data_IF_307093890030
#
_entry.id   IF_307093890030
#
_cell.length_a   1.000
_cell.length_b   1.000
_cell.length_c   1.000
_cell.angle_alpha   90.00
_cell.angle_beta   90.00
_cell.angle_gamma   90.00
#
_symmetry.space_group_name_H-M   'P 1'
#
loop_
_entity.id
_entity.type
_entity.pdbx_description
1 polymer ?
#
# COMPACT_ATOMS: atom_id res chain seq x y z
N UNK A 1 7.13 -19.73 12.24
CA UNK A 1 5.57 -20.02 12.00
C UNK A 1 5.00 -18.19 12.83
N UNK A 2 4.47 -17.90 11.69
CA UNK A 2 3.08 -16.73 11.89
C UNK A 2 1.99 -17.24 13.00
N UNK A 3 2.03 -16.31 13.80
CA UNK A 3 0.95 -17.10 15.17
C UNK A 3 -0.53 -16.42 14.03
N UNK A 4 -1.29 -17.91 14.50
CA UNK A 4 -2.70 -17.38 14.23
C UNK A 4 -2.92 -16.17 14.63
N UNK A 5 -2.71 -15.92 15.78
CA UNK A 5 -3.58 -14.27 16.29
C UNK A 5 -2.88 -13.00 15.68
N UNK A 6 -1.92 -13.49 14.46
CA UNK A 6 -1.28 -12.32 13.70
C UNK A 6 -2.11 -11.86 12.46
N UNK A 7 -3.04 -13.13 11.80
CA UNK A 7 -4.37 -13.03 11.16
C UNK A 7 -4.52 -12.47 11.19
N UNK A 8 -5.51 -11.40 10.33
CA UNK A 8 -7.25 -10.76 10.40
C UNK A 8 -7.92 -11.64 9.95
N UNK A 9 -9.03 -11.85 10.58
CA UNK A 9 -10.17 -12.85 9.90
C UNK A 9 -11.54 -11.77 9.42
N UNK A 10 -12.07 -11.92 8.75
CA UNK A 10 -13.59 -11.11 8.50
C UNK A 10 -14.14 -10.98 8.88
N UNK A 11 -14.24 -11.72 10.52
CA UNK A 11 -15.39 -11.46 11.57
C UNK A 11 -14.54 -10.42 12.34
N UNK A 12 -13.52 -10.22 12.81
CA UNK A 12 -12.68 -9.44 13.50
C UNK A 12 -12.12 -8.16 12.80
N UNK A 13 -11.85 -8.12 11.25
CA UNK A 13 -11.58 -7.15 10.35
C UNK A 13 -13.19 -6.17 10.52
N UNK A 14 -14.69 -6.73 10.44
CA UNK A 14 -15.87 -6.26 10.62
C UNK A 14 -16.41 -5.65 11.84
N UNK A 15 -15.99 -6.31 12.97
CA UNK A 15 -16.13 -5.88 14.20
C UNK A 15 -15.29 -4.95 14.38
N UNK A 16 -13.88 -4.86 14.65
CA UNK A 16 -13.29 -4.05 15.25
C UNK A 16 -12.70 -2.77 14.51
N UNK A 17 -12.17 -3.09 13.09
CA UNK A 17 -11.90 -2.19 12.42
C UNK A 17 -12.71 -1.45 11.39
N UNK A 18 -14.14 -2.01 10.88
CA UNK A 18 -15.16 -1.40 10.08
C UNK A 18 -15.64 -0.19 11.12
N UNK A 19 -15.50 0.13 12.60
CA UNK A 19 -16.09 0.82 13.36
C UNK A 19 -15.71 1.85 13.17
N UNK A 20 -14.42 2.43 12.90
CA UNK A 20 -13.39 3.27 12.17
C UNK A 20 -13.75 4.01 11.19
N UNK A 21 -14.38 3.30 10.48
CA UNK A 21 -15.58 4.00 9.24
C UNK A 21 -17.12 4.43 9.45
N UNK A 22 -16.89 5.48 9.62
CA UNK A 22 -18.25 6.21 10.08
C UNK A 22 -19.58 5.99 8.43
N UNK A 23 -20.49 5.87 8.64
CA UNK A 23 -21.52 5.88 7.35
C UNK A 23 -21.32 7.09 6.34
N UNK A 24 -20.70 8.10 6.60
CA UNK A 24 -20.35 9.17 5.85
C UNK A 24 -19.10 8.68 4.92
N UNK A 25 -18.39 8.39 5.35
CA UNK A 25 -17.23 7.66 4.93
C UNK A 25 -17.14 6.52 3.96
N UNK A 26 -18.13 5.59 4.72
CA UNK A 26 -18.94 4.80 3.82
C UNK A 26 -19.09 4.87 3.05
N UNK A 27 -20.09 5.53 2.64
CA UNK A 27 -20.85 6.55 1.27
C UNK A 27 -20.22 6.75 0.28
N UNK A 28 -18.63 7.75 0.85
CA UNK A 28 -17.85 8.11 -0.14
C UNK A 28 -17.43 6.73 -0.71
N UNK A 29 -16.69 6.41 -0.29
CA UNK A 29 -15.63 4.67 -0.77
C UNK A 29 -17.17 3.78 -1.46
N UNK A 30 -18.12 3.95 -1.49
CA UNK A 30 -19.24 2.89 -2.02
C UNK A 30 -19.78 3.62 -3.27
N UNK A 31 -19.46 4.73 -3.92
CA UNK A 31 -19.97 5.63 -4.69
C UNK A 31 -18.17 6.32 -5.56
N UNK A 32 -17.97 5.56 -6.56
CA UNK A 32 -16.90 5.75 -7.62
C UNK A 32 -17.15 7.23 -7.94
N UNK A 33 -18.18 8.20 -8.12
CA UNK A 33 -18.59 9.61 -7.98
C UNK A 33 -18.32 10.54 -7.14
N UNK A 34 -18.89 10.12 -6.17
CA UNK A 34 -18.46 10.41 -4.51
C UNK A 34 -16.70 10.40 -4.26
N UNK A 35 -16.32 9.40 -4.41
CA UNK A 35 -14.84 9.27 -3.96
C UNK A 35 -14.31 10.36 -5.06
N UNK A 36 -14.58 10.44 -6.18
CA UNK A 36 -13.93 11.47 -7.41
C UNK A 36 -14.24 12.60 -6.63
N UNK A 37 -14.95 12.86 -6.75
CA UNK A 37 -15.49 14.75 -6.07
C UNK A 37 -14.69 15.20 -4.97
N UNK A 38 -14.66 14.21 -3.52
CA UNK A 38 -13.94 14.26 -2.84
C UNK A 38 -12.15 14.40 -3.27
N UNK A 39 -11.45 13.60 -3.86
CA UNK A 39 -10.64 13.30 -4.31
C UNK A 39 -9.79 14.62 -5.03
N UNK A 40 -11.02 15.52 -5.50
CA UNK A 40 -10.74 16.00 -6.76
C UNK A 40 -10.54 17.66 -6.11
N UNK A 41 -11.57 17.77 -5.01
CA UNK A 41 -11.92 18.62 -4.07
C UNK A 41 -10.63 18.61 -3.16
N UNK A 42 -9.98 17.75 -2.69
CA UNK A 42 -8.42 18.23 -1.98
C UNK A 42 -7.14 17.89 -3.01
N UNK A 43 -7.30 17.81 -4.16
CA UNK A 43 -6.30 18.32 -4.90
C UNK A 43 -5.26 16.95 -5.02
N UNK A 44 -6.29 15.76 -4.81
CA UNK A 44 -5.86 14.18 -4.72
C UNK A 44 -5.76 13.47 -6.11
N UNK A 45 -4.78 13.19 -7.04
CA UNK A 45 -4.86 12.53 -8.46
C UNK A 45 -5.33 11.84 -8.50
N UNK A 46 -6.89 11.96 -9.31
CA UNK A 46 -7.49 10.65 -9.78
C UNK A 46 -7.68 11.12 -11.23
N UNK A 47 -8.45 10.17 -11.76
CA UNK A 47 -8.89 10.30 -13.32
C UNK A 47 -10.51 11.26 -13.18
N UNK A 48 -9.56 11.96 -14.77
CA UNK A 48 -11.17 13.20 -15.19
C UNK A 48 -11.86 12.76 -15.51
N UNK A 49 -13.27 13.57 -14.59
CA UNK A 49 -14.14 13.06 -15.35
C UNK A 49 -14.77 14.21 -16.46
N UNK A 50 -15.49 13.21 -17.08
CA UNK A 50 -15.57 13.95 -18.77
C UNK A 50 -17.22 14.24 -18.71
N UNK A 51 -18.26 13.30 -18.38
CA UNK A 51 -19.70 13.31 -18.42
C UNK A 51 -20.54 12.41 -17.12
N UNK A 52 -21.07 12.93 -16.43
CA UNK A 52 -22.18 12.46 -15.68
C UNK A 52 -23.84 12.55 -15.97
N UNK A 53 -24.27 11.05 -16.12
CA UNK A 53 -25.83 10.90 -16.45
C UNK A 53 -26.18 10.50 -15.05
N UNK A 54 -27.15 11.23 -14.68
CA UNK A 54 -28.10 10.88 -13.38
C UNK A 54 -29.66 9.80 -13.96
N UNK A 55 -29.97 10.46 -15.15
CA UNK A 55 -31.20 10.40 -16.07
C UNK A 55 -31.33 10.47 -17.33
N UNK A 56 -32.19 10.12 -17.82
CA UNK A 56 -32.66 9.50 -19.49
C UNK A 56 -32.35 11.26 -20.16
N UNK A 57 -33.16 12.44 -19.54
CA UNK A 57 -32.56 13.62 -20.08
C UNK A 57 -31.13 14.30 -20.08
N UNK A 58 -30.33 14.01 -19.07
CA UNK A 58 -28.77 13.95 -19.21
C UNK A 58 -28.01 13.15 -20.54
N UNK A 59 -28.44 12.15 -20.68
CA UNK A 59 -28.00 11.02 -22.14
C UNK A 59 -28.93 12.06 -22.96
N UNK A 60 -29.92 12.29 -23.18
CA UNK A 60 -30.50 12.68 -24.30
C UNK A 60 -29.62 14.72 -24.89
N UNK A 61 -29.57 14.79 -23.66
CA UNK A 61 -29.02 16.43 -24.34
C UNK A 61 -27.45 16.65 -24.23
N UNK A 62 -26.76 15.68 -23.71
CA UNK A 62 -25.41 15.55 -24.02
C UNK A 62 -24.73 15.20 -25.53
N UNK A 63 -23.95 16.21 -25.64
CA UNK A 63 -23.15 16.42 -27.17
C UNK A 63 -22.15 15.30 -27.44
N UNK A 64 -22.72 13.36 -27.48
CA UNK A 64 -21.55 12.53 -27.77
C UNK A 64 -20.32 13.07 -28.90
N UNK A 65 -20.54 13.67 -29.92
CA UNK A 65 -19.65 14.35 -30.73
C UNK A 65 -18.95 14.89 -30.26
N UNK A 66 -18.50 15.26 -29.02
CA UNK A 66 -17.55 15.94 -28.47
C UNK A 66 -16.14 15.29 -27.53
N UNK A 67 -16.92 13.89 -27.58
CA UNK A 67 -16.59 13.21 -27.11
C UNK A 67 -15.01 12.91 -27.55
N UNK A 68 -13.40 12.54 -26.55
CA UNK A 68 -12.49 12.90 -26.86
C UNK A 68 -11.83 11.49 -27.69
N UNK A 69 -10.82 11.29 -28.34
CA UNK A 69 -10.18 9.46 -29.03
C UNK A 69 -10.71 8.98 -27.89
N UNK A 70 -10.30 8.77 -26.39
CA UNK A 70 -10.21 7.89 -25.62
C UNK A 70 -11.02 7.82 -24.69
N UNK A 71 -12.06 6.81 -24.01
CA UNK A 71 -12.62 7.36 -22.64
C UNK A 71 -12.81 6.09 -22.15
N UNK A 72 -13.55 5.88 -20.71
CA UNK A 72 -14.16 4.76 -20.05
C UNK A 72 -15.91 5.34 -19.95
N UNK A 73 -16.67 4.63 -20.38
CA UNK A 73 -17.91 4.51 -19.70
C UNK A 73 -18.42 3.69 -18.91
N UNK A 74 -18.76 3.92 -17.71
CA UNK A 74 -18.76 2.90 -16.64
C UNK A 74 -19.99 3.27 -15.55
N UNK A 75 -20.64 2.33 -14.90
CA UNK A 75 -21.43 2.56 -13.54
C UNK A 75 -20.60 2.93 -12.63
N UNK A 76 -21.59 4.06 -11.66
CA UNK A 76 -20.64 4.55 -10.37
C UNK A 76 -20.52 3.47 -9.30
N UNK A 77 -21.86 2.58 -9.43
CA UNK A 77 -22.29 1.39 -8.16
C UNK A 77 -21.70 0.37 -8.84
N UNK A 78 -21.38 0.15 -9.89
CA UNK A 78 -21.20 -1.43 -10.54
C UNK A 78 -20.02 -2.48 -9.61
N UNK A 79 -20.46 -3.38 -9.94
CA UNK A 79 -20.12 -5.01 -9.08
C UNK A 79 -19.04 -5.48 -10.16
N UNK A 80 -18.06 -5.83 -9.77
CA UNK A 80 -17.06 -7.52 -10.43
C UNK A 80 -16.43 -6.67 -11.96
N UNK A 81 -16.60 -5.15 -12.22
CA UNK A 81 -15.90 -4.85 -12.98
C UNK A 81 -16.75 -4.55 -14.62
N UNK A 82 -18.10 -5.07 -14.26
CA UNK A 82 -19.77 -5.28 -14.70
C UNK A 82 -19.75 -3.73 -15.20
N UNK A 83 -20.38 -3.32 -16.67
CA UNK A 83 -20.93 -2.74 -17.39
C UNK A 83 -19.69 -1.29 -17.82
N UNK A 84 -18.64 -1.60 -17.37
CA UNK A 84 -16.91 -0.34 -18.48
C UNK A 84 -16.94 -0.93 -19.31
N UNK A 85 -17.18 -0.46 -20.34
CA UNK A 85 -16.89 0.47 -21.67
C UNK A 85 -15.99 1.25 -21.71
N UNK A 86 -14.68 0.30 -22.19
CA UNK A 86 -12.97 1.00 -22.52
C UNK A 86 -13.07 1.27 -24.37
N UNK A 87 -13.23 2.51 -24.41
CA UNK A 87 -13.25 2.82 -25.52
C UNK A 87 -11.77 3.11 -25.72
N UNK A 88 -11.24 2.51 -27.12
CA UNK A 88 -9.83 2.54 -27.37
C UNK A 88 -9.11 3.85 -28.46
N UNK A 89 -10.00 4.14 -29.14
CA UNK A 89 -10.00 5.02 -30.38
C UNK A 89 -10.84 5.53 -30.52
N UNK A 90 -11.24 7.12 -31.41
CA UNK A 90 -12.35 7.19 -32.51
C UNK A 90 -12.07 5.95 -34.14
N UNK A 91 -13.15 5.44 -34.28
CA UNK A 91 -13.34 4.83 -35.76
C UNK A 91 -12.85 5.88 -36.70
N UNK A 92 -13.10 5.60 -38.25
CA UNK A 92 -12.88 6.03 -39.79
C UNK A 92 -14.12 7.06 -39.80
N UNK A 93 -15.47 6.85 -39.22
CA UNK A 93 -16.48 8.01 -39.11
C UNK A 93 -16.74 9.11 -38.05
N UNK A 94 -17.49 10.21 -38.33
CA UNK A 94 -17.81 10.83 -37.48
C UNK A 94 -18.82 10.01 -36.38
N UNK A 95 -18.86 10.27 -34.66
CA UNK A 95 -19.38 9.61 -33.82
C UNK A 95 -19.59 7.84 -33.26
N UNK A 96 -18.64 7.30 -34.25
CA UNK A 96 -18.10 5.82 -34.47
C UNK A 96 -16.59 6.00 -33.08
N UNK A 97 -16.56 4.79 -32.36
CA UNK A 97 -14.77 4.65 -31.63
C UNK A 97 -14.94 2.98 -31.73
N UNK A 98 -13.78 2.78 -31.90
CA UNK A 98 -13.24 0.90 -31.50
C UNK A 98 -13.02 1.02 -30.04
N UNK A 99 -13.36 -0.67 -29.84
CA UNK A 99 -13.41 -1.17 -28.47
C UNK A 99 -12.18 -1.42 -28.67
N UNK A 100 -11.90 -2.17 -27.29
CA UNK A 100 -10.09 -3.23 -27.08
C UNK A 100 -9.93 -4.28 -28.02
N UNK A 101 -10.90 -4.93 -28.47
CA UNK A 101 -10.97 -6.09 -29.27
C UNK A 101 -11.55 -5.58 -30.88
N UNK A 102 -11.64 -4.45 -31.35
CA UNK A 102 -11.51 -4.26 -32.62
C UNK A 102 -13.32 -3.81 -33.35
N UNK A 103 -14.36 -3.99 -32.14
CA UNK A 103 -15.55 -3.89 -32.39
C UNK A 103 -16.01 -2.31 -32.69
N UNK A 104 -16.81 -1.99 -33.65
CA UNK A 104 -16.75 -0.19 -33.93
C UNK A 104 -18.54 -0.16 -33.39
N UNK A 105 -18.58 0.93 -32.01
CA UNK A 105 -19.87 1.32 -31.46
C UNK A 105 -19.74 2.66 -31.77
N UNK A 106 -21.01 3.53 -32.32
CA UNK A 106 -21.34 4.72 -32.23
C UNK A 106 -22.52 4.96 -31.59
N UNK A 107 -22.74 6.67 -31.61
CA UNK A 107 -23.26 7.40 -30.21
C UNK A 107 -24.52 6.43 -30.06
N UNK A 108 -25.40 5.91 -31.03
CA UNK A 108 -26.73 5.23 -30.30
C UNK A 108 -26.39 3.78 -29.51
N UNK A 109 -25.59 2.82 -29.76
CA UNK A 109 -24.70 1.93 -28.73
C UNK A 109 -24.08 2.82 -27.15
N UNK A 110 -23.56 3.71 -27.63
CA UNK A 110 -23.21 4.79 -26.40
C UNK A 110 -24.29 5.13 -25.06
N UNK A 111 -25.70 5.66 -26.14
CA UNK A 111 -26.54 6.05 -25.41
C UNK A 111 -27.37 4.97 -24.82
N UNK A 112 -27.46 3.77 -25.66
CA UNK A 112 -28.25 2.28 -25.03
C UNK A 112 -27.54 1.96 -23.94
N UNK A 113 -25.89 2.04 -23.94
CA UNK A 113 -25.71 1.32 -22.79
C UNK A 113 -25.60 2.24 -21.40
N UNK A 114 -25.41 3.66 -21.59
CA UNK A 114 -25.35 4.29 -20.31
C UNK A 114 -26.93 4.07 -20.04
N UNK A 115 -27.94 4.37 -20.83
CA UNK A 115 -29.54 3.94 -20.32
C UNK A 115 -29.55 2.35 -19.20
N UNK A 116 -28.98 1.60 -20.12
CA UNK A 116 -28.81 0.29 -19.27
C UNK A 116 -27.76 0.27 -17.61
N UNK A 117 -27.04 0.92 -17.97
CA UNK A 117 -26.59 1.27 -16.23
C UNK A 117 -27.28 2.41 -15.78
N UNK A 118 -28.54 3.21 -16.29
CA UNK A 118 -29.22 3.88 -15.63
C UNK A 118 -30.45 2.82 -14.76
N UNK A 119 -31.17 1.99 -15.49
CA UNK A 119 -31.73 0.91 -15.43
C UNK A 119 -31.81 -0.11 -14.48
N UNK A 120 -30.04 -0.18 -14.07
CA UNK A 120 -29.55 -0.84 -13.05
C UNK A 120 -29.11 -2.31 -13.36
N UNK A 121 -28.68 -2.12 -14.58
CA UNK A 121 -28.46 -3.92 -15.22
C UNK A 121 -27.33 -4.16 -14.55
N UNK A 122 -26.51 -3.44 -14.25
CA UNK A 122 -24.92 -3.73 -14.05
C UNK A 122 -24.60 -3.48 -12.33
N UNK A 123 -25.67 -3.63 -11.78
CA UNK A 123 -25.60 -3.54 -10.27
C UNK A 123 -25.83 -4.57 -9.60
N UNK A 124 -25.64 -4.63 -8.19
CA UNK A 124 -25.54 -6.32 -7.90
C UNK A 124 -26.71 -6.55 -7.17
N UNK A 125 -28.12 -5.76 -7.58
CA UNK A 125 -29.50 -5.75 -7.16
C UNK A 125 -30.64 -5.33 -8.08
N UNK A 126 -29.72 -5.08 -9.16
CA UNK A 126 -30.43 -4.90 -10.22
C UNK A 126 -31.47 -3.16 -10.10
N UNK A 127 -30.12 -2.16 -9.08
CA UNK A 127 -30.78 -1.04 -8.65
C UNK A 127 -30.90 0.13 -9.64
N UNK A 128 -31.39 1.25 -10.03
CA UNK A 128 -30.57 2.15 -10.61
C UNK A 128 -29.01 2.67 -10.31
N UNK A 129 -28.81 3.14 -11.20
CA UNK A 129 -27.27 3.71 -11.08
C UNK A 129 -27.35 4.84 -11.63
N UNK A 130 -25.93 5.42 -11.80
CA UNK A 130 -25.03 6.80 -12.23
C UNK A 130 -24.37 6.28 -13.22
N UNK A 131 -24.47 6.43 -14.45
CA UNK A 131 -23.36 5.94 -15.94
C UNK A 131 -22.70 7.55 -15.48
N UNK A 132 -21.49 7.54 -16.00
CA UNK A 132 -20.52 8.49 -15.98
C UNK A 132 -19.46 8.30 -17.05
N UNK A 133 -18.69 8.95 -17.96
CA UNK A 133 -17.37 8.98 -18.48
C UNK A 133 -16.72 9.74 -17.87
N UNK A 134 -15.63 9.02 -17.96
CA UNK A 134 -13.84 9.25 -17.74
C UNK A 134 -13.01 9.56 -18.43
N UNK A 135 -11.60 9.79 -18.51
CA UNK A 135 -10.22 9.80 -19.18
C UNK A 135 -9.99 8.57 -18.58
N UNK A 136 -9.49 7.69 -20.32
CA UNK A 136 -8.94 6.51 -19.93
C UNK A 136 -7.15 6.46 -19.75
N UNK A 137 -7.15 5.89 -19.17
CA UNK A 137 -5.53 5.98 -18.22
C UNK A 137 -4.94 5.17 -19.32
N UNK A 138 -3.59 5.78 -19.93
CA UNK A 138 -2.26 5.26 -20.00
C UNK A 138 -1.65 4.79 -19.29
N UNK A 139 -1.72 3.22 -19.12
CA UNK A 139 -0.75 2.53 -18.03
C UNK A 139 0.95 2.92 -18.57
N UNK A 140 1.88 2.83 -17.30
CA UNK A 140 2.96 2.76 -17.31
C UNK A 140 3.88 1.28 -18.42
N UNK A 141 4.45 1.17 -18.90
CA UNK A 141 5.27 0.32 -20.02
C UNK A 141 5.56 -0.64 -18.91
N UNK A 142 5.97 -0.12 -17.83
CA UNK A 142 6.78 -1.42 -16.90
C UNK A 142 5.83 -2.59 -16.59
N UNK A 143 4.73 -2.57 -16.55
CA UNK A 143 3.69 -3.54 -15.75
C UNK A 143 3.49 -4.31 -17.51
N UNK A 144 3.45 -4.10 -18.44
CA UNK A 144 2.82 -4.52 -19.80
C UNK A 144 3.56 -5.42 -19.59
N UNK A 145 4.74 -6.63 -19.20
CA UNK A 145 5.40 -7.53 -19.59
C UNK A 145 4.52 -8.77 -18.61
N UNK A 146 3.91 -8.12 -17.52
CA UNK A 146 3.44 -9.08 -16.53
C UNK A 146 2.09 -9.06 -16.04
N UNK A 147 1.34 -8.53 -17.64
CA UNK A 147 -0.44 -8.72 -18.01
C UNK A 147 -0.20 -8.76 -18.99
N UNK A 148 -1.30 -9.89 -19.54
CA UNK A 148 -1.66 -10.58 -20.75
C UNK A 148 -2.62 -9.10 -21.70
N UNK A 149 -3.72 -8.50 -20.90
CA UNK A 149 -4.38 -7.42 -20.89
C UNK A 149 -5.09 -6.84 -19.57
N UNK A 150 -5.75 -5.68 -20.21
CA UNK A 150 -6.16 -5.25 -18.62
C UNK A 150 -5.18 -3.97 -18.16
N UNK A 151 -6.03 -3.68 -16.73
CA UNK A 151 -5.19 -2.72 -16.26
C UNK A 151 -4.78 -2.94 -14.63
N UNK A 152 -3.38 -3.01 -14.44
CA UNK A 152 -2.83 -3.36 -12.88
C UNK A 152 -3.03 -2.00 -12.00
N UNK A 153 -3.52 -2.87 -10.65
CA UNK A 153 -3.48 -1.53 -9.98
C UNK A 153 -2.76 -1.53 -8.59
N UNK A 154 -3.02 -1.06 -7.84
CA UNK A 154 -1.94 -1.34 -6.39
C UNK A 154 -2.59 -0.98 -5.52
N UNK A 155 -3.16 -2.37 -4.39
CA UNK A 155 -3.65 -1.90 -3.45
C UNK A 155 -2.83 -1.44 -2.10
N UNK A 156 -3.26 -0.09 -1.28
CA UNK A 156 -2.43 0.14 -0.04
C UNK A 156 -3.77 0.50 1.15
N UNK A 157 -3.53 -0.93 1.45
CA UNK A 157 -4.14 -0.66 2.99
C UNK A 157 -3.94 0.40 4.19
N UNK A 158 -4.47 1.36 5.03
CA UNK A 158 -4.41 2.64 5.49
C UNK A 158 -4.97 2.34 6.93
N UNK A 159 -4.68 2.55 7.92
CA UNK A 159 -5.16 2.51 9.33
C UNK A 159 -4.16 3.48 10.12
N UNK A 160 -4.79 4.54 10.67
CA UNK A 160 -4.40 5.70 11.45
C UNK A 160 -3.24 6.41 11.07
N UNK A 161 -3.67 6.67 9.66
CA UNK A 161 -2.66 7.86 8.83
C UNK A 161 -1.44 6.92 8.23
N UNK A 162 -1.31 5.40 8.51
CA UNK A 162 -0.45 4.87 8.11
C UNK A 162 -0.44 3.83 6.98
N UNK A 163 0.22 3.53 5.89
CA UNK A 163 0.12 2.28 5.26
C UNK A 163 0.45 1.18 5.95
N UNK A 164 -0.27 0.13 5.82
CA UNK A 164 -0.11 -0.62 6.98
C UNK A 164 0.48 -2.40 5.59
N UNK A 165 -0.46 -2.31 4.70
CA UNK A 165 0.43 -3.36 3.76
C UNK A 165 0.14 -2.89 2.27
N UNK A 166 0.59 -3.45 1.23
CA UNK A 166 0.00 -3.43 0.10
C UNK A 166 0.55 -4.76 -0.86
N UNK A 167 0.02 -4.82 -1.54
CA UNK A 167 -0.24 -5.03 -3.25
C UNK A 167 0.05 -4.94 -4.55
N UNK A 168 0.62 -5.43 -5.07
CA UNK A 168 0.14 -5.31 -6.59
C UNK A 168 -0.95 -6.43 -7.46
N UNK A 169 -2.09 -5.67 -8.25
CA UNK A 169 -2.64 -6.95 -8.95
C UNK A 169 -3.10 -6.95 -10.43
N UNK A 170 -2.30 -7.83 -11.02
CA UNK A 170 -2.34 -8.25 -12.30
C UNK A 170 -2.92 -8.95 -12.87
N UNK A 171 -3.91 -8.12 -13.66
CA UNK A 171 -5.36 -8.94 -14.66
C UNK A 171 -4.13 -9.93 -15.42
N UNK A 172 -5.03 -11.34 -15.37
CA UNK A 172 -5.31 -12.19 -16.31
C UNK A 172 -6.16 -12.53 -17.21
N UNK A 173 -5.60 -13.33 -18.10
CA UNK A 173 -6.78 -14.49 -19.20
C UNK A 173 -7.97 -14.61 -18.31
N UNK A 174 -7.53 -15.48 -17.54
CA UNK A 174 -8.50 -15.90 -16.77
C UNK A 174 -9.65 -15.08 -15.92
N UNK A 175 -8.93 -13.63 -15.59
CA UNK A 175 -10.25 -12.80 -15.01
C UNK A 175 -10.41 -12.01 -15.84
N UNK A 176 -10.47 -12.02 -17.07
CA UNK A 176 -11.15 -10.91 -18.64
C UNK A 176 -10.47 -9.76 -18.51
N UNK A 177 -8.93 -9.84 -18.03
CA UNK A 177 -8.44 -8.68 -18.19
C UNK A 177 -8.77 -7.67 -16.58
N UNK A 178 -9.53 -8.45 -15.87
CA UNK A 178 -9.72 -7.55 -15.15
C UNK A 178 -8.81 -7.59 -13.39
N UNK A 179 -8.17 -6.77 -12.88
CA UNK A 179 -7.25 -6.70 -11.57
C UNK A 179 -8.55 -7.43 -9.87
N UNK A 180 -9.32 -8.61 -10.47
CA UNK A 180 -9.87 -9.50 -9.24
C UNK A 180 -9.45 -10.55 -9.12
N UNK A 181 -9.01 -10.97 -7.94
CA UNK A 181 -8.23 -12.08 -7.47
C UNK A 181 -9.52 -13.18 -7.46
N UNK A 182 -10.54 -12.81 -7.02
CA UNK A 182 -11.38 -13.74 -6.79
C UNK A 182 -12.04 -14.35 -8.50
N UNK A 183 -11.74 -13.93 -9.70
CA UNK A 183 -11.40 -13.76 -10.95
C UNK A 183 -10.38 -14.72 -11.37
N UNK A 184 -9.65 -15.40 -10.64
CA UNK A 184 -8.53 -15.72 -11.15
C UNK A 184 -6.94 -14.68 -11.76
N UNK A 185 -7.55 -13.29 -11.26
CA UNK A 185 -6.64 -12.40 -11.13
C UNK A 185 -5.04 -12.77 -10.06
N UNK A 186 -3.67 -12.28 -10.05
CA UNK A 186 -2.92 -12.83 -9.39
C UNK A 186 -2.20 -11.02 -8.67
N UNK A 187 -2.07 -11.86 -7.24
CA UNK A 187 -2.00 -10.89 -6.24
C UNK A 187 -0.59 -10.87 -5.67
N UNK A 188 0.41 -9.90 -5.47
CA UNK A 188 1.73 -10.40 -5.64
C UNK A 188 2.15 -8.94 -4.84
N UNK A 189 2.15 -9.35 -3.00
CA UNK A 189 2.82 -8.74 -1.92
C UNK A 189 4.03 -7.63 -2.04
N UNK A 190 3.83 -6.38 -1.82
CA UNK A 190 4.88 -5.14 -2.02
C UNK A 190 5.22 -4.47 -0.72
N UNK A 191 6.83 -5.00 -0.25
CA UNK A 191 7.42 -4.33 0.43
C UNK A 191 7.27 -3.06 0.95
N UNK A 192 6.98 -2.43 2.07
CA UNK A 192 6.46 -1.43 1.97
C UNK A 192 7.66 -0.64 2.30
N UNK A 193 8.97 -0.81 2.59
CA UNK A 193 10.27 0.05 2.49
C UNK A 193 10.77 0.37 1.08
N UNK A 194 10.74 -0.22 0.31
CA UNK A 194 11.30 -0.22 -0.75
C UNK A 194 10.46 -0.20 -1.92
N UNK A 195 8.97 -1.19 -2.04
CA UNK A 195 8.04 -0.73 -3.00
C UNK A 195 8.39 -1.41 -3.80
N UNK A 196 9.61 -2.66 -3.48
CA UNK A 196 9.71 -3.90 -4.54
C UNK A 196 8.93 -5.13 -3.99
N UNK A 197 8.10 -6.01 -4.91
CA UNK A 197 6.98 -7.12 -5.31
C UNK A 197 7.87 -8.33 -4.28
N UNK A 198 7.24 -8.94 -3.71
CA UNK A 198 7.57 -10.07 -2.81
C UNK A 198 7.22 -11.44 -3.37
N UNK A 199 5.94 -11.77 -2.76
CA UNK A 199 4.91 -12.88 -3.22
C UNK A 199 3.91 -13.07 -3.99
N UNK A 200 4.20 -13.47 -5.19
CA UNK A 200 3.03 -13.87 -6.15
C UNK A 200 1.53 -14.85 -5.44
N UNK A 201 0.78 -14.88 -5.42
CA UNK A 201 -0.79 -15.72 -5.10
C UNK A 201 -1.40 -15.74 -6.38
N UNK A 202 -2.30 -16.71 -6.42
CA UNK A 202 -3.11 -16.85 -7.72
C UNK A 202 -4.13 -18.21 -7.25
N UNK A 203 -5.65 -17.98 -7.07
CA UNK A 203 -6.44 -19.26 -6.13
C UNK A 203 -5.80 -19.28 -4.79
N UNK A 204 -5.61 -18.48 -4.00
CA UNK A 204 -4.69 -19.01 -2.97
C UNK A 204 -3.39 -19.60 -2.35
N UNK A 205 -3.04 -20.18 -3.92
CA UNK A 205 -1.61 -21.01 -3.98
C UNK A 205 -0.45 -20.14 -4.61
N UNK A 206 0.60 -20.28 -3.99
CA UNK A 206 1.49 -19.36 -4.37
C UNK A 206 2.17 -19.87 -5.59
N UNK A 207 2.57 -18.50 -6.34
CA UNK A 207 3.24 -18.38 -7.69
C UNK A 207 4.39 -17.96 -8.04
N UNK A 208 5.25 -18.36 -8.39
CA UNK A 208 6.62 -18.10 -8.76
C UNK A 208 6.19 -16.79 -9.87
N UNK A 209 6.18 -17.38 -11.22
CA UNK A 209 6.00 -17.09 -12.27
C UNK A 209 4.52 -16.12 -12.89
N UNK A 210 4.38 -15.19 -13.56
CA UNK A 210 3.30 -14.81 -14.85
C UNK A 210 3.37 -15.79 -15.55
N UNK A 211 1.79 -16.31 -15.60
CA UNK A 211 1.15 -17.76 -16.56
C UNK A 211 1.68 -17.76 -17.68
N UNK A 212 1.93 -18.63 -18.22
CA UNK A 212 2.45 -18.87 -19.45
C UNK A 212 3.97 -18.09 -19.70
N UNK A 213 4.47 -17.90 -19.21
CA UNK A 213 5.79 -16.75 -19.44
C UNK A 213 7.30 -17.35 -18.27
N UNK A 214 7.94 -17.51 -18.45
CA UNK A 214 9.42 -17.43 -17.33
C UNK A 214 10.00 -15.89 -15.91
N UNK A 215 8.87 -15.28 -16.59
CA UNK A 215 9.23 -13.88 -15.94
C UNK A 215 8.79 -13.89 -14.08
N UNK A 216 9.64 -13.53 -13.39
CA UNK A 216 9.19 -13.87 -12.00
C UNK A 216 8.41 -12.43 -11.46
N UNK A 217 7.40 -13.25 -10.44
CA UNK A 217 6.73 -12.07 -10.00
C UNK A 217 7.66 -11.29 -9.00
N UNK A 218 8.83 -11.73 -8.39
CA UNK A 218 9.20 -11.50 -7.26
C UNK A 218 10.14 -10.34 -8.09
N UNK A 219 10.60 -8.98 -6.72
CA UNK A 219 11.46 -8.15 -7.47
C UNK A 219 11.51 -6.99 -8.06
N UNK A 220 10.07 -7.11 -8.88
CA UNK A 220 9.48 -5.43 -9.89
C UNK A 220 9.49 -4.44 -8.44
N UNK A 221 10.32 -3.73 -8.90
CA UNK A 221 10.24 -2.21 -8.46
C UNK A 221 9.61 -1.27 -8.71
N UNK A 222 7.87 -1.02 -7.86
CA UNK A 222 7.02 -0.70 -8.13
C UNK A 222 7.25 1.22 -8.48
N UNK A 223 7.06 1.93 -9.66
CA UNK A 223 7.48 3.19 -9.78
C UNK A 223 7.19 4.45 -9.26
N UNK A 224 7.60 5.37 -8.85
CA UNK A 224 6.60 6.43 -7.91
C UNK A 224 5.99 5.99 -6.30
N UNK A 225 7.02 4.97 -5.65
CA UNK A 225 6.22 4.47 -4.51
C UNK A 225 6.73 5.35 -3.35
N UNK A 226 7.35 6.43 -3.38
CA UNK A 226 6.86 7.07 -2.05
C UNK A 226 5.69 8.17 -2.59
N UNK A 227 5.41 8.35 -3.34
CA UNK A 227 4.08 8.95 -4.03
C UNK A 227 3.34 8.95 -3.73
N UNK A 228 3.22 7.58 -3.86
CA UNK A 228 2.01 6.26 -3.80
C UNK A 228 1.44 6.33 -2.22
N UNK A 229 2.74 6.40 -0.94
CA UNK A 229 2.30 5.85 -0.14
C UNK A 229 1.61 7.41 0.89
N UNK A 230 2.52 8.78 0.13
CA UNK A 230 2.57 9.78 0.17
C UNK A 230 0.97 9.92 0.47
N UNK A 231 0.50 9.74 -0.83
CA UNK A 231 -0.79 10.01 -1.50
C UNK A 231 -1.97 9.01 -0.43
N UNK A 232 -1.81 7.97 -0.22
CA UNK A 232 -2.30 7.26 0.56
C UNK A 232 -2.95 7.76 1.97
N UNK A 233 -1.66 8.17 2.26
CA UNK A 233 -1.82 9.11 3.24
C UNK A 233 -2.22 10.23 3.53
N UNK A 234 -2.37 11.01 2.64
CA UNK A 234 -2.84 12.00 2.54
C UNK A 234 -4.64 12.15 2.22
N UNK A 235 -4.95 10.74 1.36
CA UNK A 235 -6.28 10.63 1.12
C UNK A 235 -6.98 10.66 2.38
N UNK A 236 -6.41 9.86 3.23
CA UNK A 236 -7.48 9.35 4.80
C UNK A 236 -7.07 10.51 5.76
N UNK A 237 -5.68 11.29 5.50
CA UNK A 237 -5.76 12.79 6.36
C UNK A 237 -7.67 13.72 5.65
N UNK A 238 -7.54 13.87 4.72
CA UNK A 238 -8.42 14.53 4.13
C UNK A 238 -10.11 14.01 3.88
N UNK A 239 -9.92 12.72 4.24
CA UNK A 239 -11.30 11.96 4.49
C UNK A 239 -11.42 11.10 5.61
N UNK A 240 -11.09 12.17 6.86
CA UNK A 240 -10.97 11.52 8.23
C UNK A 240 -12.20 10.82 8.54
N UNK A 241 -13.34 10.62 8.06
CA UNK A 241 -14.33 9.96 8.10
C UNK A 241 -13.68 8.01 7.71
N UNK A 242 -13.25 7.58 6.93
CA UNK A 242 -12.58 6.36 6.38
C UNK A 242 -11.48 6.19 7.61
N UNK A 243 -11.39 5.63 8.43
CA UNK A 243 -10.41 5.16 9.97
C UNK A 243 -9.37 4.24 8.95
N UNK A 244 -10.23 3.29 8.54
CA UNK A 244 -9.52 1.71 8.10
C UNK A 244 -10.07 1.75 6.03
N UNK A 245 -9.22 1.80 5.58
CA UNK A 245 -9.44 1.58 3.95
C UNK A 245 -8.25 1.27 3.37
N UNK A 246 -8.77 0.02 2.27
CA UNK A 246 -8.12 -0.14 0.90
C UNK A 246 -7.77 1.16 0.09
N UNK A 247 -6.89 1.47 -0.15
CA UNK A 247 -6.86 2.72 -1.69
C UNK A 247 -6.13 1.68 -2.76
N UNK A 248 -7.02 2.23 -4.30
CA UNK A 248 -6.61 1.39 -5.12
C UNK A 248 -5.56 2.25 -5.97
N UNK A 249 -4.75 2.57 -6.45
CA UNK A 249 -3.75 3.61 -7.07
C UNK A 249 -3.44 2.23 -8.80
N UNK A 250 -3.41 3.47 -9.65
CA UNK A 250 -2.82 2.65 -11.04
C UNK A 250 -2.02 3.87 -11.20
N UNK A 251 -0.89 3.56 -11.70
CA UNK A 251 0.43 4.24 -12.66
C UNK A 251 0.03 4.59 -14.34
N UNK A 252 -0.49 6.15 -14.28
CA UNK A 252 -0.32 6.97 -15.62
C UNK A 252 1.20 6.79 -16.20
N UNK A 253 1.33 6.63 -17.75
CA UNK A 253 2.81 7.12 -18.17
C UNK A 253 2.70 8.46 -18.33
N UNK A 254 1.72 9.29 -17.97
CA UNK A 254 2.20 10.92 -18.07
C UNK A 254 2.07 11.58 -16.55
N UNK A 255 1.31 11.12 -15.76
CA UNK A 255 0.87 12.10 -14.47
C UNK A 255 1.29 11.27 -13.22
N UNK A 256 1.90 9.86 -13.45
CA UNK A 256 2.01 9.29 -12.21
C UNK A 256 0.76 8.61 -11.35
N UNK A 257 1.14 8.53 -10.18
CA UNK A 257 -0.06 7.68 -9.36
C UNK A 257 -1.32 8.37 -9.47
N UNK A 258 -2.59 7.62 -9.39
CA UNK A 258 -4.24 7.82 -9.76
C UNK A 258 -4.83 7.01 -8.70
N UNK A 259 -5.44 7.98 -8.01
CA UNK A 259 -6.45 6.92 -7.40
C UNK A 259 -7.51 6.39 -7.76
N UNK A 260 -7.53 5.12 -8.03
CA UNK A 260 -9.13 5.13 -8.74
C UNK A 260 -10.09 4.08 -7.42
N UNK A 261 -9.95 3.82 -6.55
CA UNK A 261 -10.97 3.76 -6.09
C UNK A 261 -10.92 3.71 -4.54
N UNK A 262 -11.64 3.66 -3.53
CA UNK A 262 -11.59 3.82 -1.94
C UNK A 262 -12.55 2.82 -1.39
N UNK A 263 -11.96 1.90 -0.89
CA UNK A 263 -12.64 0.55 -0.29
C UNK A 263 -12.49 1.13 1.13
N UNK A 264 -14.09 0.97 1.46
CA UNK A 264 -14.61 0.85 3.20
C UNK A 264 -14.02 -0.83 3.89
N UNK A 265 -14.24 -1.58 3.35
CA UNK A 265 -14.24 -3.01 3.33
C UNK A 265 -13.21 -3.82 2.66
N UNK A 266 -11.97 -3.02 2.64
CA UNK A 266 -11.09 -4.01 1.88
C UNK A 266 -10.55 -5.62 2.29
N UNK A 267 -10.30 -6.30 1.11
CA UNK A 267 -10.39 -7.64 0.70
C UNK A 267 -9.01 -8.12 1.68
N UNK A 268 -9.44 -9.56 2.09
CA UNK A 268 -7.71 -9.69 3.36
C UNK A 268 -7.04 -10.73 2.36
N UNK A 269 -7.03 -10.93 1.20
CA UNK A 269 -5.98 -12.03 0.71
C UNK A 269 -4.95 -11.08 0.33
N UNK A 270 -4.63 -9.58 0.66
CA UNK A 270 -3.42 -9.11 0.74
C UNK A 270 -2.39 -9.65 1.55
N UNK A 271 -3.24 -9.97 2.69
CA UNK A 271 -2.40 -11.11 3.93
C UNK A 271 -1.41 -12.48 3.05
N UNK A 272 -2.30 -13.16 2.50
CA UNK A 272 -1.45 -13.79 1.67
C UNK A 272 -0.26 -14.05 0.97
N UNK A 273 -0.60 -12.63 -0.25
CA UNK A 273 0.56 -12.21 -1.22
C UNK A 273 1.70 -11.57 -0.04
N UNK A 274 1.35 -10.90 1.00
CA UNK A 274 2.37 -10.21 2.03
C UNK A 274 3.13 -11.79 2.73
N UNK A 275 2.38 -12.68 2.48
CA UNK A 275 2.69 -13.77 3.90
C UNK A 275 2.79 -12.74 5.09
N UNK A 276 2.01 -12.19 5.55
CA UNK A 276 2.00 -11.56 6.49
C UNK A 276 0.80 -11.67 7.36
N UNK A 277 0.54 -11.31 8.71
CA UNK A 277 -0.64 -10.93 9.10
C UNK A 277 -0.95 -9.69 9.20
N UNK A 278 -2.30 -9.17 8.70
CA UNK A 278 -3.00 -7.51 8.96
C UNK A 278 -2.72 -7.71 10.30
N UNK A 279 -3.64 -8.20 11.34
CA UNK A 279 -4.01 -8.01 13.06
C UNK A 279 -3.13 -7.00 13.44
N UNK A 280 -1.56 -7.82 13.60
CA UNK A 280 -0.63 -7.32 14.17
C UNK A 280 0.21 -6.23 13.58
N UNK A 281 -0.27 -6.07 12.38
CA UNK A 281 0.51 -4.70 11.69
C UNK A 281 -0.67 -3.57 11.93
N UNK A 282 -1.82 -3.80 11.99
CA UNK A 282 -2.78 -2.52 12.94
C UNK A 282 -2.87 -2.38 14.19
N UNK A 283 -2.31 -3.31 14.99
CA UNK A 283 -2.28 -3.48 16.87
C UNK A 283 -1.29 -2.28 16.85
N UNK A 284 0.09 -2.23 15.88
CA UNK A 284 1.44 -1.54 15.90
C UNK A 284 0.84 -0.64 15.58
N UNK A 285 -0.32 0.56 14.95
CA UNK A 285 -0.10 1.39 14.32
C UNK A 285 -1.47 2.29 15.15
N UNK A 286 -2.23 1.28 15.87
CA UNK A 286 -3.67 1.90 16.36
C UNK A 286 -3.59 3.08 17.11
N UNK A 287 -2.29 3.09 17.94
CA UNK A 287 -2.22 4.33 19.25
C UNK A 287 -1.51 5.32 18.74
N UNK A 288 -0.32 5.53 17.70
CA UNK A 288 0.81 6.41 17.34
C UNK A 288 0.05 7.58 16.68
N UNK A 289 0.81 8.61 17.48
CA UNK A 289 0.25 9.88 16.65
C UNK A 289 1.24 10.16 15.53
N UNK A 290 0.30 10.32 14.22
CA UNK A 290 0.75 11.24 13.20
C UNK A 290 0.55 11.99 12.80
N UNK A 291 1.61 12.62 12.42
CA UNK A 291 1.92 14.08 12.92
C UNK A 291 1.60 14.68 11.28
N UNK A 292 1.86 14.26 10.32
CA UNK A 292 1.94 14.48 8.64
C UNK A 292 2.02 13.41 7.89
N UNK A 293 1.60 13.66 6.42
CA UNK A 293 1.95 12.38 5.77
C UNK A 293 3.00 11.82 5.64
N UNK A 294 4.03 12.76 5.57
CA UNK A 294 5.27 12.38 5.57
C UNK A 294 6.27 11.55 6.95
N UNK A 295 5.40 11.81 8.19
CA UNK A 295 5.76 11.30 8.92
C UNK A 295 4.65 9.39 8.98
N UNK A 296 3.87 9.43 8.87
CA UNK A 296 3.59 8.59 8.31
C UNK A 296 3.50 7.32 7.36
N UNK A 297 4.31 7.85 6.44
CA UNK A 297 5.35 7.08 5.34
C UNK A 297 6.42 6.45 6.04
N UNK A 298 7.01 7.68 7.13
CA UNK A 298 7.87 7.54 7.72
C UNK A 298 7.53 6.21 8.99
N UNK A 299 7.12 6.02 9.35
CA UNK A 299 6.62 5.10 10.27
C UNK A 299 6.12 4.04 9.63
N UNK A 300 5.43 4.09 8.51
CA UNK A 300 5.17 2.45 7.52
C UNK A 300 6.63 1.77 6.81
N UNK A 301 7.41 2.89 6.68
CA UNK A 301 8.97 2.24 6.17
C UNK A 301 9.53 1.39 7.43
N UNK A 302 9.57 1.86 8.27
CA UNK A 302 10.40 1.73 9.69
C UNK A 302 9.74 0.82 10.30
N UNK A 303 8.36 0.66 10.27
CA UNK A 303 7.64 -0.80 10.94
C UNK A 303 7.19 -1.49 10.39
N UNK A 304 6.96 -1.90 8.90
CA UNK A 304 6.61 -2.60 7.80
C UNK A 304 7.59 -3.05 6.61
N UNK A 305 8.88 -2.24 6.48
CA UNK A 305 9.74 -3.08 6.22
C UNK A 305 10.44 -4.00 6.15
N UNK A 306 10.47 -5.41 5.64
CA UNK A 306 11.27 -6.15 5.51
C UNK A 306 12.45 -5.89 5.33
N UNK A 307 13.38 -6.20 6.40
CA UNK A 307 14.41 -5.65 6.82
C UNK A 307 15.23 -6.31 5.50
N UNK A 308 16.15 -5.77 4.80
CA UNK A 308 17.26 -5.79 4.03
C UNK A 308 17.39 -7.41 3.95
N UNK A 309 17.58 -7.77 5.51
CA UNK A 309 18.43 -9.36 5.73
C UNK A 309 17.43 -10.06 4.73
N UNK A 310 16.11 -9.90 4.57
CA UNK A 310 15.36 -11.26 4.24
C UNK A 310 15.61 -11.11 2.76
N UNK A 311 16.45 -10.27 2.04
CA UNK A 311 16.60 -10.58 0.19
C UNK A 311 17.88 -10.72 0.25
N UNK A 312 18.79 -10.53 1.41
CA UNK A 312 20.52 -11.09 1.64
C UNK A 312 20.52 -12.90 1.21
N UNK A 313 19.65 -13.56 2.34
CA UNK A 313 20.16 -14.41 3.30
C UNK A 313 19.74 -15.45 2.06
N UNK A 314 20.01 -15.10 0.52
CA UNK A 314 19.26 -16.02 -0.82
C UNK A 314 20.89 -16.30 -1.43
N UNK A 315 22.06 -15.74 -0.84
CA UNK A 315 23.56 -15.75 -1.86
C UNK A 315 24.57 -15.81 -0.91
N UNK A 316 24.35 -15.36 0.48
CA UNK A 316 25.95 -15.99 0.87
C UNK A 316 25.88 -16.65 2.34
N UNK A 317 27.44 -17.05 2.53
CA UNK A 317 27.14 -17.48 4.02
C UNK A 317 27.02 -17.05 5.44
N UNK A 318 26.15 -17.30 5.92
CA UNK A 318 25.45 -16.29 7.20
C UNK A 318 27.11 -15.84 8.35
N UNK A 319 26.51 -14.97 8.04
CA UNK A 319 27.45 -13.78 8.93
C UNK A 319 27.65 -14.52 10.45
N UNK A 320 28.49 -14.51 10.99
CA UNK A 320 28.64 -14.94 12.27
C UNK A 320 28.89 -13.32 12.97
N UNK A 321 28.17 -13.32 14.01
CA UNK A 321 28.99 -12.48 15.64
C UNK A 321 28.57 -13.09 17.01
N UNK A 322 29.46 -12.34 17.11
CA UNK A 322 29.72 -12.49 18.87
C UNK A 322 28.59 -11.84 19.86
N UNK A 323 28.76 -12.02 21.15
CA UNK A 323 27.81 -11.92 22.01
C UNK A 323 27.72 -10.22 22.40
N UNK A 324 28.92 -9.61 21.97
CA UNK A 324 29.56 -8.31 21.67
C UNK A 324 30.38 -8.48 20.33
N UNK A 325 29.77 -7.05 20.02
CA UNK A 325 29.89 -6.36 18.54
C UNK A 325 30.13 -4.71 18.28
N UNK A 326 31.46 -4.40 17.52
CA UNK A 326 31.45 -2.79 17.39
C UNK A 326 30.59 -2.60 16.00
N UNK A 327 29.62 -2.26 15.92
CA UNK A 327 28.70 -1.44 15.50
C UNK A 327 29.04 -0.06 14.93
N UNK A 328 29.12 0.37 13.33
CA UNK A 328 28.57 1.81 13.16
C UNK A 328 27.31 2.27 13.13
N UNK A 329 27.56 3.37 13.98
CA UNK A 329 25.62 4.05 14.18
C UNK A 329 26.13 5.38 13.09
N UNK A 330 25.07 5.63 12.37
CA UNK A 330 25.37 6.64 11.49
C UNK A 330 24.39 7.90 12.23
N UNK A 331 25.55 9.26 12.72
CA UNK A 331 25.13 10.16 13.25
C UNK A 331 24.30 10.82 12.45
N UNK A 332 23.56 12.38 12.72
CA UNK A 332 22.56 13.15 12.20
C UNK A 332 23.07 13.66 11.30
N UNK A 333 24.44 13.98 10.81
CA UNK A 333 25.30 14.47 9.70
C UNK A 333 25.97 13.39 8.85
N UNK A 334 25.52 12.12 8.99
CA UNK A 334 26.04 10.96 7.95
C UNK A 334 26.84 10.29 8.40
N UNK A 335 27.78 10.51 9.29
CA UNK A 335 29.17 10.22 9.61
C UNK A 335 28.79 9.13 10.75
N UNK A 336 29.68 7.97 10.50
CA UNK A 336 30.07 6.45 11.17
C UNK A 336 30.61 6.74 12.54
N UNK A 337 29.77 6.12 13.39
CA UNK A 337 30.23 6.43 14.66
C UNK A 337 30.75 4.70 15.17
N UNK A 338 31.61 4.46 15.53
CA UNK A 338 32.09 2.76 16.49
C UNK A 338 31.54 2.81 17.92
N UNK A 339 30.62 2.01 17.72
CA UNK A 339 30.38 2.35 19.37
C UNK A 339 30.18 0.27 19.30
N UNK A 340 30.36 0.18 20.89
CA UNK A 340 30.51 -1.32 21.03
C UNK A 340 28.81 -1.70 21.68
N UNK A 341 28.27 -2.31 21.13
CA UNK A 341 27.05 -3.24 20.85
C UNK A 341 27.08 -4.92 22.04
N UNK A 342 25.69 -4.80 22.77
CA UNK A 342 25.45 -6.21 23.28
C UNK A 342 24.49 -6.48 22.02
N UNK A 343 24.76 -8.30 21.66
CA UNK A 343 23.77 -8.82 21.08
C UNK A 343 23.13 -9.77 22.20
N UNK A 344 21.58 -9.23 21.85
CA UNK A 344 20.11 -9.67 22.85
C UNK A 344 19.66 -10.11 22.08
N UNK A 345 19.34 -11.92 22.11
CA UNK A 345 18.14 -12.41 21.67
C UNK A 345 16.92 -12.41 22.49
N UNK A 346 16.97 -11.73 23.68
CA UNK A 346 15.69 -11.90 24.36
C UNK A 346 15.38 -10.52 24.36
N UNK A 347 15.36 -9.64 23.85
CA UNK A 347 15.54 -8.06 23.51
C UNK A 347 14.48 -8.16 22.33
N UNK A 348 12.97 -7.97 22.03
CA UNK A 348 12.82 -7.98 20.82
C UNK A 348 13.36 -6.74 19.79
N UNK A 349 13.83 -5.61 20.55
CA UNK A 349 14.24 -4.70 19.46
C UNK A 349 15.58 -4.25 20.14
N UNK A 350 16.08 -3.13 19.29
CA UNK A 350 17.45 -2.60 19.45
C UNK A 350 17.31 -1.26 20.88
N UNK A 351 18.30 -0.77 21.12
CA UNK A 351 17.97 -0.07 22.28
C UNK A 351 19.79 0.78 22.29
N UNK A 352 19.27 2.29 22.44
CA UNK A 352 20.50 3.03 22.31
C UNK A 352 20.28 4.22 23.51
N UNK A 353 21.72 4.19 24.07
CA UNK A 353 21.88 5.11 25.33
C UNK A 353 21.80 6.77 25.24
N UNK A 354 20.99 7.15 25.89
CA UNK A 354 20.47 8.68 26.12
C UNK A 354 21.04 9.76 25.59
N UNK A 355 22.55 9.44 26.13
CA UNK A 355 23.37 10.97 25.90
C UNK A 355 24.25 10.70 24.83
N UNK A 356 24.30 9.51 24.20
CA UNK A 356 25.12 8.55 22.96
C UNK A 356 23.94 9.22 21.96
N UNK A 357 22.61 8.90 22.23
CA UNK A 357 21.43 9.36 20.98
C UNK A 357 22.04 11.17 20.65
N UNK A 358 21.65 11.64 22.04
CA UNK A 358 21.52 13.13 21.45
C UNK A 358 23.30 13.82 21.17
N UNK A 359 24.27 12.91 21.63
CA UNK A 359 25.59 13.41 20.97
C UNK A 359 25.46 12.71 19.34
N UNK A 360 24.75 12.21 19.40
CA UNK A 360 25.05 11.58 17.58
C UNK A 360 23.92 12.71 16.78
N UNK A 361 23.16 13.67 17.39
CA UNK A 361 21.93 14.71 17.26
C UNK A 361 20.62 13.53 16.33
N UNK A 362 20.62 12.45 17.19
CA UNK A 362 19.21 11.41 16.79
C UNK A 362 17.73 11.58 17.48
N UNK A 363 18.12 12.54 18.28
CA UNK A 363 16.87 12.59 19.29
C UNK A 363 16.10 14.22 18.71
N UNK A 364 16.21 14.89 17.75
CA UNK A 364 15.95 15.44 16.44
C UNK A 364 13.96 15.20 16.60
N UNK A 365 13.05 16.01 16.45
CA UNK A 365 11.99 15.76 16.80
C UNK A 365 11.43 15.20 14.84
N UNK A 366 12.03 15.48 14.03
CA UNK A 366 11.90 14.75 12.92
C UNK A 366 12.40 13.16 12.92
N UNK A 367 13.45 12.60 13.78
CA UNK A 367 14.05 11.71 13.88
C UNK A 367 13.00 10.63 14.68
N UNK A 368 12.84 11.20 15.80
CA UNK A 368 11.66 10.64 16.56
C UNK A 368 10.56 10.18 16.02
N UNK A 369 9.96 8.45 16.04
CA UNK A 369 9.14 7.89 16.21
C UNK A 369 7.61 8.15 16.17
N UNK A 370 8.01 8.17 17.53
CA UNK A 370 7.43 7.89 18.30
C UNK A 370 7.66 8.24 20.26
N UNK A 371 6.91 8.14 21.28
CA UNK A 371 7.04 7.98 22.58
C UNK A 371 7.02 6.81 23.23
N UNK A 372 7.29 5.93 24.00
CA UNK A 372 6.36 5.11 24.87
C UNK A 372 6.75 5.50 26.32
N UNK A 373 5.69 5.36 26.63
CA UNK A 373 5.21 5.45 28.36
C UNK A 373 5.33 4.17 29.18
N UNK A 374 6.75 4.19 29.65
CA UNK A 374 7.10 2.73 30.52
C UNK A 374 6.73 2.93 31.67
N UNK A 375 6.44 1.69 32.40
CA UNK A 375 6.22 1.81 33.95
C UNK A 375 7.46 1.26 34.77
N UNK A 376 8.29 1.78 35.13
CA UNK A 376 9.27 1.51 36.24
C UNK A 376 8.97 -0.09 37.06
N UNK A 377 9.45 -0.57 37.89
CA UNK A 377 9.34 -1.33 39.17
C UNK A 377 8.27 0.02 40.19
N UNK A 378 8.94 1.24 39.81
CA UNK A 378 8.47 2.24 41.02
C UNK A 378 7.60 2.55 40.73
N UNK A 379 6.61 2.07 39.51
CA UNK A 379 5.49 3.20 39.24
C UNK A 379 5.73 4.13 38.46
N UNK A 380 6.80 5.23 38.52
CA UNK A 380 7.26 5.88 37.31
C UNK A 380 7.35 5.52 35.82
N UNK A 381 6.42 6.64 35.59
CA UNK A 381 6.15 6.95 34.16
C UNK A 381 7.39 7.30 33.66
N UNK A 382 7.96 6.46 32.82
CA UNK A 382 8.97 7.01 31.75
C UNK A 382 8.85 7.61 30.28
N UNK A 383 8.77 8.70 29.93
CA UNK A 383 8.61 8.37 28.25
C UNK A 383 10.08 8.57 27.62
N UNK A 384 10.31 7.20 26.70
CA UNK A 384 10.84 6.68 26.08
C UNK A 384 11.15 7.49 24.55
N UNK A 385 11.84 8.40 24.10
CA UNK A 385 11.70 8.51 22.57
C UNK A 385 12.20 6.88 21.82
N UNK A 386 11.83 6.70 20.52
CA UNK A 386 11.72 5.65 19.85
C UNK A 386 11.77 6.64 18.75
N UNK A 387 13.66 6.39 17.99
CA UNK A 387 13.98 6.75 17.16
C UNK A 387 14.51 6.04 15.59
N UNK A 388 14.56 6.31 14.40
CA UNK A 388 14.73 5.70 13.78
C UNK A 388 16.65 5.96 13.50
N UNK A 389 17.01 4.36 13.80
CA UNK A 389 18.37 4.33 13.73
C UNK A 389 19.18 3.01 12.33
N UNK A 390 20.11 3.83 11.83
CA UNK A 390 21.05 3.62 10.91
C UNK A 390 21.71 2.82 11.24
N UNK A 391 22.35 1.70 11.26
CA UNK A 391 23.94 1.59 11.80
C UNK A 391 24.68 0.09 10.81
N UNK A 392 25.35 0.00 11.37
CA UNK A 392 26.60 -1.42 10.53
C UNK A 392 26.65 -2.36 11.56
N UNK A 393 25.86 -3.47 10.99
CA UNK A 393 27.05 -4.80 11.98
C UNK A 393 27.48 -5.65 11.14
N UNK A 394 28.56 -6.16 11.15
CA UNK A 394 29.60 -6.97 10.80
C UNK A 394 29.25 -6.56 9.01
N UNK A 395 29.47 -5.28 8.66
CA UNK A 395 29.21 -4.73 7.55
C UNK A 395 28.04 -4.76 6.87
N UNK A 396 27.11 -5.09 7.31
CA UNK A 396 25.67 -5.13 6.83
C UNK A 396 25.37 -3.65 7.16
N UNK A 397 24.46 -2.68 6.16
CA UNK A 397 23.48 -1.84 6.68
C UNK A 397 22.26 -2.68 7.24
N UNK A 398 21.73 -1.95 8.57
CA UNK A 398 20.70 -2.02 9.33
C UNK A 398 19.96 -0.52 9.17
N UNK A 399 18.65 -0.56 9.24
CA UNK A 399 18.20 0.42 8.87
C UNK A 399 16.83 -0.41 9.87
N UNK A 400 16.53 0.29 11.39
CA UNK A 400 15.84 0.11 12.32
C UNK A 400 15.20 1.37 13.06
N UNK A 401 14.74 0.60 14.14
CA UNK A 401 13.90 1.56 15.09
C UNK A 401 14.57 1.20 17.07
N UNK A 402 14.99 2.04 17.39
CA UNK A 402 15.52 1.67 18.80
C UNK A 402 15.32 2.71 19.45
N UNK A 403 14.79 2.13 20.60
CA UNK A 403 14.14 2.35 21.95
C UNK A 403 15.35 3.23 22.83
N UNK A 404 15.22 4.55 23.44
CA UNK A 404 16.35 5.66 23.78
C UNK A 404 15.85 5.40 25.13
N UNK A 405 17.21 4.91 26.02
CA UNK A 405 16.93 4.75 27.08
C UNK A 405 18.46 4.63 27.56
N UNK A 406 18.20 5.24 29.33
CA UNK A 406 19.50 5.41 29.90
C UNK A 406 20.38 4.03 30.15
N UNK A 407 21.31 3.80 29.72
CA UNK A 407 22.24 2.53 29.58
C UNK A 407 23.69 2.85 30.78
N UNK A 408 23.92 4.77 30.84
CA UNK A 408 24.95 4.94 31.10
C UNK A 408 25.60 3.73 32.08
N UNK A 409 25.02 3.55 33.22
CA UNK A 409 25.14 2.40 34.15
C UNK A 409 25.94 1.08 33.08
N UNK A 410 25.58 0.83 32.17
CA UNK A 410 25.92 -0.43 31.66
C UNK A 410 27.04 -0.20 30.53
N UNK A 411 27.70 -1.14 30.24
CA UNK A 411 28.90 -2.08 29.92
C UNK A 411 28.65 -0.97 27.86
N UNK A 412 27.87 -1.45 28.00
CA UNK A 412 27.63 -1.05 26.30
C UNK A 412 26.54 0.14 26.33
N UNK A 413 26.50 0.91 25.43
CA UNK A 413 25.52 1.82 25.01
C UNK A 413 24.43 1.78 24.25
N UNK A 414 25.01 0.85 23.41
CA UNK A 414 23.79 0.09 22.57
C UNK A 414 23.23 -1.34 22.80
N UNK A 415 22.43 -1.77 22.68
CA UNK A 415 21.81 -3.52 22.89
C UNK A 415 20.96 -3.75 20.99
N UNK A 416 21.85 -4.68 20.86
CA UNK A 416 20.77 -4.99 19.19
C UNK A 416 19.84 -6.26 19.54
N UNK A 417 18.67 -5.72 19.16
CA UNK A 417 17.44 -6.98 19.80
C UNK A 417 17.41 -7.91 18.48
N UNK A 418 16.98 -8.96 19.36
CA UNK A 418 16.26 -9.99 18.11
C UNK A 418 15.97 -9.86 16.61
N UNK A 419 15.21 -8.53 16.50
CA UNK A 419 14.68 -7.87 14.90
C UNK A 419 15.52 -7.87 14.44
N UNK A 420 16.95 -7.16 15.08
CA UNK A 420 17.82 -6.84 13.94
C UNK A 420 18.94 -7.74 13.60
N UNK A 421 18.82 -8.88 14.48
CA UNK A 421 20.16 -10.09 14.20
C UNK A 421 19.62 -11.35 13.33
N UNK A 422 18.37 -11.32 13.30
CA UNK A 422 17.85 -12.65 12.48
C UNK A 422 18.34 -13.25 10.97
N UNK A 423 19.34 -12.22 11.01
CA UNK A 423 20.54 -12.86 10.00
C UNK A 423 22.06 -13.12 10.20
N UNK A 424 21.79 -13.50 11.83
CA UNK A 424 22.93 -13.50 12.13
C UNK A 424 23.33 -15.19 12.97
N UNK A 425 24.29 -15.71 12.42
CA UNK A 425 24.55 -16.74 13.50
C UNK A 425 25.29 -16.34 14.63
N UNK A 426 24.83 -16.48 16.07
CA UNK A 426 25.70 -15.99 17.03
C UNK A 426 26.56 -17.28 17.98
N UNK A 427 28.24 -16.81 17.69
CA UNK A 427 28.69 -17.43 18.33
C UNK A 427 29.10 -17.20 19.31
N UNK A 428 28.80 -17.10 20.98
CA UNK A 428 29.26 -16.38 22.27
C UNK A 428 30.42 -16.59 22.48
N UNK A 429 31.28 -17.52 21.56
CA UNK A 429 33.01 -17.76 21.95
C UNK A 429 33.81 -17.06 21.38
N UNK A 430 33.20 -16.09 20.22
CA UNK A 430 33.78 -15.40 19.46
C UNK A 430 33.44 -13.45 20.15
#
# INVERSE_FOLDING_TARGET
MKKWQDILGINARNSHYLSYNTWRGRQIADSKLKTKEVLSHYSLSCPELLAIFKDRDDIHRFTWENLPDNFVLKPSGGYGGEGILVIRKKSRWAGEWELMDGEIVDIADLRFHAQEILAGRFSLHNTPDIAFIEERIKIIKVFRKYTHQGTPDIRVIVFNKVPVMAMLRLPTLESGGKANLHQGAIGVGIDLATGVTTYGVRHNELVKYVPGTRRKLNGLRIPYWDEILLAAVRAQERIPFLGFLGIDFVISKNRGPLILELNARPGLSIQICNRAGLNKRLERVERLEVRSAEHGVKITKALFGASFADKVSTLGSPRVIGAYERVQILDSKGRKISVLAKIDTGADRSSLDRKLADELGLLREDNIIFTRKYKSAIGKHQKRPVISLTFYLAGKKIETVADVVDRSSLRTKMLIGARDIKDFVINPSR
#
